data_IF_893689865851
#
_entry.id   IF_893689865851
#
_cell.length_a   1.000
_cell.length_b   1.000
_cell.length_c   1.000
_cell.angle_alpha   90.00
_cell.angle_beta   90.00
_cell.angle_gamma   90.00
#
_symmetry.space_group_name_H-M   'P 1'
#
loop_
_entity.id
_entity.type
_entity.pdbx_description
1 polymer ?
#
# COMPACT_ATOMS: atom_id res chain seq x y z
N UNK A 1 11.22 8.73 18.80
CA UNK A 1 11.17 9.46 17.28
C UNK A 1 10.53 8.66 16.59
N UNK A 2 9.53 9.31 15.84
CA UNK A 2 8.53 8.90 14.98
C UNK A 2 9.39 8.59 13.26
N UNK A 3 9.89 7.33 12.51
CA UNK A 3 10.73 7.54 11.19
C UNK A 3 9.49 6.83 10.15
N UNK A 4 10.13 6.84 9.18
CA UNK A 4 9.25 6.45 7.88
C UNK A 4 8.68 5.42 7.72
N UNK A 5 9.43 4.48 8.19
CA UNK A 5 9.74 2.82 8.37
C UNK A 5 8.41 2.58 9.51
N UNK A 6 8.27 3.55 10.80
CA UNK A 6 7.21 3.05 11.38
C UNK A 6 6.03 3.24 11.05
N UNK A 7 5.66 4.24 10.25
CA UNK A 7 4.54 5.06 9.97
C UNK A 7 4.22 3.91 8.41
N UNK A 8 5.02 3.23 7.86
CA UNK A 8 4.70 2.73 7.23
C UNK A 8 4.70 0.75 7.53
N UNK A 9 4.67 0.99 8.50
CA UNK A 9 4.54 -0.68 9.11
C UNK A 9 2.84 -0.35 9.71
N UNK A 10 2.54 1.07 10.34
CA UNK A 10 1.37 1.01 11.01
C UNK A 10 0.16 0.91 8.85
N UNK A 11 0.65 1.64 8.82
CA UNK A 11 -0.24 1.14 7.27
C UNK A 11 -0.53 0.04 7.00
N UNK A 12 0.27 -0.68 6.78
CA UNK A 12 0.74 -2.10 6.68
C UNK A 12 -0.43 -2.97 7.44
N UNK A 13 0.28 -2.56 9.06
CA UNK A 13 -1.23 -3.12 9.87
C UNK A 13 -2.45 -2.91 9.66
N UNK A 14 -3.19 -1.85 9.08
CA UNK A 14 -4.39 -1.40 8.93
C UNK A 14 -4.59 -2.28 7.82
N UNK A 15 -3.95 -2.31 6.57
CA UNK A 15 -4.14 -3.31 5.31
C UNK A 15 -4.38 -4.72 6.40
N UNK A 16 -3.74 -5.31 7.41
CA UNK A 16 -4.22 -6.85 7.85
C UNK A 16 -5.14 -6.48 8.74
N UNK A 17 -5.97 -5.43 9.12
CA UNK A 17 -6.65 -5.26 10.02
C UNK A 17 -8.63 -5.16 9.24
N UNK A 18 -8.27 -4.02 7.96
CA UNK A 18 -9.14 -4.14 7.16
C UNK A 18 -9.48 -5.44 6.17
N UNK A 19 -8.33 -6.86 5.47
CA UNK A 19 -8.25 -7.58 4.99
C UNK A 19 -9.44 -8.62 6.40
N UNK A 20 -8.75 -8.67 7.08
CA UNK A 20 -9.23 -9.31 7.93
C UNK A 20 -10.75 -9.22 8.18
N UNK A 21 -11.57 -7.99 8.88
CA UNK A 21 -12.63 -7.57 8.58
C UNK A 21 -13.41 -7.51 7.32
N UNK A 22 -12.63 -7.78 6.56
CA UNK A 22 -13.76 -7.85 5.35
C UNK A 22 -13.84 -9.11 4.86
N UNK A 23 -13.09 -10.52 4.99
CA UNK A 23 -13.00 -11.69 5.03
C UNK A 23 -13.69 -12.21 5.75
N UNK A 24 -14.00 -11.70 7.33
CA UNK A 24 -14.62 -11.92 8.69
C UNK A 24 -16.57 -11.89 8.10
N UNK A 25 -16.24 -10.50 7.83
CA UNK A 25 -17.87 -10.19 7.10
C UNK A 25 -17.99 -11.09 5.81
N UNK A 26 -17.38 -11.39 4.89
CA UNK A 26 -17.75 -12.29 3.37
C UNK A 26 -18.25 -13.24 4.01
N UNK A 27 -17.48 -14.07 5.11
CA UNK A 27 -17.62 -15.43 5.30
C UNK A 27 -17.40 -16.43 4.40
N UNK A 28 -17.09 -16.12 3.17
CA UNK A 28 -16.78 -17.27 2.47
C UNK A 28 -15.36 -16.93 1.32
N UNK A 29 -14.68 -15.82 0.68
CA UNK A 29 -13.71 -15.65 0.26
C UNK A 29 -12.60 -14.85 1.11
N UNK A 30 -11.55 -15.50 0.82
CA UNK A 30 -10.43 -14.82 1.41
C UNK A 30 -9.26 -14.09 0.38
N UNK A 31 -8.70 -13.00 0.77
CA UNK A 31 -7.72 -12.22 0.03
C UNK A 31 -6.62 -12.88 -0.49
N UNK A 32 -6.30 -12.67 -1.58
CA UNK A 32 -5.17 -13.79 -2.31
C UNK A 32 -3.85 -12.32 -2.11
N UNK A 33 -2.89 -12.60 -1.74
CA UNK A 33 -1.54 -12.01 -1.72
C UNK A 33 -0.94 -11.87 -2.59
N UNK A 34 -0.28 -10.98 -3.01
CA UNK A 34 1.36 -10.16 -3.79
C UNK A 34 2.11 -9.42 -3.24
N UNK A 35 3.56 -9.97 -3.22
CA UNK A 35 4.11 -8.92 -2.48
C UNK A 35 5.08 -8.70 -3.94
N UNK A 36 5.66 -7.52 -3.66
CA UNK A 36 5.84 -6.79 -5.06
C UNK A 36 7.21 -5.64 -4.94
N UNK A 37 8.13 -5.76 -5.70
CA UNK A 37 9.11 -4.63 -5.49
C UNK A 37 9.18 -3.87 -6.50
N UNK A 38 9.75 -2.29 -6.14
CA UNK A 38 9.44 -1.18 -7.32
C UNK A 38 11.11 -1.21 -7.98
N UNK A 39 11.59 -1.18 -9.11
CA UNK A 39 13.10 -1.00 -9.99
C UNK A 39 12.85 0.51 -9.47
N UNK A 40 13.85 0.99 -8.22
CA UNK A 40 13.76 2.68 -8.33
C UNK A 40 13.42 2.37 -6.35
N UNK A 41 13.35 1.82 -5.97
CA UNK A 41 13.08 1.52 -4.45
C UNK A 41 11.51 1.48 -3.93
N UNK A 42 11.46 0.67 -2.76
CA UNK A 42 10.43 0.08 -2.23
C UNK A 42 9.49 -1.04 -2.74
N UNK A 43 8.28 -0.94 -2.54
CA UNK A 43 7.46 -2.01 -3.36
C UNK A 43 6.18 -1.66 -2.50
N UNK A 44 5.29 -2.92 -2.33
CA UNK A 44 4.05 -3.20 -2.03
C UNK A 44 3.21 -4.69 -1.83
N UNK A 45 2.15 -4.53 -1.35
CA UNK A 45 1.38 -5.79 -1.21
C UNK A 45 0.09 -5.50 -1.94
N UNK A 46 -0.28 -6.38 -2.51
CA UNK A 46 -1.81 -6.35 -3.12
C UNK A 46 -2.35 -7.55 -2.87
N UNK A 47 -3.53 -6.87 -2.24
CA UNK A 47 -4.56 -8.04 -1.81
C UNK A 47 -6.11 -8.11 -2.55
N UNK A 48 -6.17 -9.01 -3.50
CA UNK A 48 -7.73 -8.71 -3.88
C UNK A 48 -8.26 -9.95 -3.46
N UNK A 49 -9.48 -9.99 -3.15
CA UNK A 49 -10.35 -11.03 -2.83
C UNK A 49 -11.61 -10.79 -4.26
N UNK A 50 -12.06 -12.38 -4.42
CA UNK A 50 -12.65 -12.19 -6.05
C UNK A 50 -13.60 -13.39 -5.46
N UNK A 51 -15.21 -13.55 -6.11
CA UNK A 51 -16.08 -14.53 -5.71
C UNK A 51 -16.74 -15.49 -4.35
N UNK A 52 -16.55 -13.69 -3.61
CA UNK A 52 -17.04 -14.24 -2.41
C UNK A 52 -18.52 -14.06 -2.03
N UNK A 53 -19.21 -14.01 -1.10
CA UNK A 53 -20.77 -14.42 -0.41
C UNK A 53 -21.17 -12.72 -1.01
N UNK A 54 -20.57 -11.89 -0.28
CA UNK A 54 -21.15 -10.54 -0.38
C UNK A 54 -20.00 -9.73 -1.36
N UNK A 55 -18.90 -9.89 -1.13
CA UNK A 55 -17.82 -9.17 -2.08
C UNK A 55 -17.34 -9.77 -3.13
N UNK A 56 -17.94 -9.18 -4.48
CA UNK A 56 -17.94 -10.16 -5.62
C UNK A 56 -16.17 -9.98 -6.28
N UNK A 57 -16.04 -8.30 -6.01
CA UNK A 57 -14.26 -8.41 -6.08
C UNK A 57 -13.86 -7.14 -5.36
N UNK A 58 -13.09 -6.77 -4.76
CA UNK A 58 -12.63 -6.31 -3.83
C UNK A 58 -11.20 -6.03 -3.63
N UNK A 59 -10.01 -5.21 -3.36
CA UNK A 59 -8.86 -5.11 -3.33
C UNK A 59 -8.51 -4.23 -2.24
N UNK A 60 -7.41 -4.06 -1.83
CA UNK A 60 -6.84 -3.63 -0.20
C UNK A 60 -5.58 -3.44 -0.62
N UNK A 61 -4.20 -2.22 -1.09
CA UNK A 61 -3.13 -2.19 -1.29
C UNK A 61 -2.09 -1.36 -0.41
N UNK A 62 -1.25 -1.95 0.10
CA UNK A 62 -0.58 -1.26 0.82
C UNK A 62 1.25 -1.28 -0.06
N UNK A 63 1.18 0.37 -0.45
CA UNK A 63 2.44 0.63 -0.53
C UNK A 63 3.46 1.24 0.32
N UNK A 64 4.81 0.88 0.18
CA UNK A 64 5.93 1.86 1.09
C UNK A 64 7.18 1.77 0.00
N UNK A 65 6.78 3.49 -0.99
CA UNK A 65 7.78 3.33 -2.26
C UNK A 65 9.27 4.74 -2.27
N UNK A 66 10.10 5.17 -2.69
CA UNK A 66 10.61 5.59 -2.48
C UNK A 66 11.67 5.94 -4.08
N UNK A 67 12.52 6.96 -3.65
CA UNK A 67 13.26 7.52 -4.80
C UNK A 67 13.84 8.70 -5.30
N UNK A 68 13.98 8.88 -6.07
CA UNK A 68 14.58 9.86 -6.66
C UNK A 68 13.06 11.00 -7.40
N UNK A 69 13.18 12.35 -6.67
CA UNK A 69 11.91 12.92 -8.02
C UNK A 69 12.36 13.59 -9.23
N UNK A 70 11.80 13.34 -10.05
CA UNK A 70 11.92 13.89 -11.62
C UNK A 70 12.00 15.30 -11.46
N UNK A 71 12.82 15.88 -12.00
CA UNK A 71 13.06 17.73 -12.20
C UNK A 71 11.82 18.15 -12.88
N UNK A 72 11.04 17.03 -13.32
CA UNK A 72 9.57 17.85 -13.51
C UNK A 72 8.42 17.69 -12.19
N UNK A 73 8.43 16.54 -11.50
CA UNK A 73 7.63 16.78 -10.32
C UNK A 73 8.28 17.99 -9.07
N UNK A 74 9.45 18.27 -9.33
CA UNK A 74 10.24 18.93 -8.60
C UNK A 74 9.34 20.28 -8.81
N UNK A 75 9.94 21.08 -9.84
CA UNK A 75 9.06 22.21 -10.22
C UNK A 75 7.69 22.11 -9.89
N UNK A 76 6.59 21.17 -9.96
CA UNK A 76 5.35 21.05 -10.05
C UNK A 76 5.48 20.98 -8.20
N UNK A 77 6.14 20.43 -7.61
CA UNK A 77 5.51 20.45 -6.47
C UNK A 77 6.36 21.59 -5.28
N UNK A 78 6.84 22.52 -6.34
CA UNK A 78 7.65 23.47 -5.83
C UNK A 78 8.97 22.90 -4.42
N UNK A 79 9.76 22.33 -3.96
CA UNK A 79 10.47 21.57 -3.58
C UNK A 79 12.00 21.44 -4.05
N UNK A 80 12.97 21.28 -3.15
CA UNK A 80 14.40 21.46 -3.83
C UNK A 80 14.71 19.91 -2.96
N UNK A 81 14.05 19.29 -2.64
CA UNK A 81 14.17 17.91 -2.06
C UNK A 81 14.72 17.22 -3.32
N UNK A 82 15.86 16.15 -3.38
CA UNK A 82 15.87 15.63 -4.15
C UNK A 82 15.51 13.84 -3.96
N UNK A 83 14.91 13.39 -3.27
CA UNK A 83 14.67 12.09 -2.59
C UNK A 83 12.79 12.66 -2.20
N UNK A 84 11.96 11.40 -2.41
CA UNK A 84 10.76 11.48 -1.87
C UNK A 84 10.88 10.06 -1.30
N UNK A 85 9.92 9.83 0.00
CA UNK A 85 9.10 8.42 0.22
C UNK A 85 7.70 8.54 0.19
N UNK A 86 6.88 7.85 -0.29
CA UNK A 86 5.55 7.73 0.54
C UNK A 86 5.10 6.43 0.88
N UNK A 87 3.97 6.37 1.63
CA UNK A 87 3.36 5.21 1.90
C UNK A 87 2.03 5.34 2.38
N UNK A 88 0.98 3.94 2.57
CA UNK A 88 -0.31 4.01 2.31
C UNK A 88 -0.83 2.81 2.12
N UNK A 89 -2.26 2.86 2.55
CA UNK A 89 -3.16 1.67 1.78
C UNK A 89 -4.41 2.76 1.26
N UNK A 90 -4.62 1.96 0.13
CA UNK A 90 -5.61 2.41 -0.88
C UNK A 90 -7.07 1.06 -0.77
#
# INVERSE_FOLDING_TARGET
MITKEHIAEEYRLIQDEICAALEKTDGGATFEQEIWERDGGGGGRTRIIQNGNIIEKGGVNFSAVGGELSHVLKKSLNVDQDDFFATGVS
#
